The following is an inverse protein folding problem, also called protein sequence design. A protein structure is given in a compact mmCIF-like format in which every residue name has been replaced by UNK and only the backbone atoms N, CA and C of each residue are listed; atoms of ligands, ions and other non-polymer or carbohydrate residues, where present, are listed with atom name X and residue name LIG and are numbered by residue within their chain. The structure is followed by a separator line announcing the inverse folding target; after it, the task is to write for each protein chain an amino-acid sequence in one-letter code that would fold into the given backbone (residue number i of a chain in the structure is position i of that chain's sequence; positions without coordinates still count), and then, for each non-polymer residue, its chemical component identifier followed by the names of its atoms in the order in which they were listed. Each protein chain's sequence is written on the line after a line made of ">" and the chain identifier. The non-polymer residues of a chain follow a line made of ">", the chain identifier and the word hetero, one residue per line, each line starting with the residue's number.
data_IF_024070915336
#
_entry.id   IF_024070915336
#
_cell.length_a   1.000
_cell.length_b   1.000
_cell.length_c   1.000
_cell.angle_alpha   90.00
_cell.angle_beta   90.00
_cell.angle_gamma   90.00
#
_symmetry.space_group_name_H-M   'P 1'
#
loop_
_entity.id
_entity.type
_entity.pdbx_description
1 polymer ?
#
# COMPACT_ATOMS: atom_id res chain seq x y z
N UNK A 1 -4.87 -3.04 -25.97
CA UNK A 1 -4.11 -2.67 -24.71
C UNK A 1 -3.64 -4.08 -24.03
N UNK A 2 -2.18 -3.80 -23.98
CA UNK A 2 -2.00 -4.94 -23.69
C UNK A 2 -2.18 -5.19 -21.83
N UNK A 3 -2.63 -6.22 -21.10
CA UNK A 3 -3.48 -6.08 -20.03
C UNK A 3 -2.28 -7.23 -18.91
N UNK A 4 -1.57 -8.22 -19.85
CA UNK A 4 -0.97 -9.47 -19.31
C UNK A 4 0.60 -8.71 -18.85
N UNK A 5 1.18 -7.83 -19.03
CA UNK A 5 2.54 -7.52 -19.05
C UNK A 5 2.46 -6.28 -18.09
N UNK A 6 3.10 -6.52 -17.19
CA UNK A 6 3.77 -5.47 -15.71
C UNK A 6 4.78 -4.85 -16.22
N UNK A 7 4.46 -3.57 -16.05
CA UNK A 7 5.39 -2.80 -16.13
C UNK A 7 6.67 -2.16 -14.60
N UNK A 8 7.56 -1.76 -14.45
CA UNK A 8 8.37 -1.64 -13.05
C UNK A 8 8.38 -0.03 -12.79
N UNK A 9 7.64 0.50 -11.65
CA UNK A 9 7.42 2.20 -11.06
C UNK A 9 8.45 2.03 -10.10
N UNK A 10 9.04 3.01 -10.14
CA UNK A 10 10.02 3.42 -8.38
C UNK A 10 9.00 3.90 -7.97
N UNK A 11 8.97 3.97 -6.30
CA UNK A 11 7.93 5.15 -5.95
C UNK A 11 9.36 4.99 -4.54
N UNK A 12 9.08 5.84 -3.70
CA UNK A 12 9.33 5.93 -2.28
C UNK A 12 8.68 6.04 -1.33
N UNK A 13 8.74 5.21 -0.54
CA UNK A 13 7.85 4.69 0.58
C UNK A 13 8.37 4.80 1.94
N UNK A 14 7.78 5.66 3.00
CA UNK A 14 8.57 5.81 4.15
C UNK A 14 8.42 4.38 4.72
N UNK A 15 9.79 4.43 5.73
CA UNK A 15 9.81 2.56 6.08
C UNK A 15 8.85 2.22 6.40
N UNK A 16 7.59 2.71 7.51
CA UNK A 16 6.91 1.91 7.99
C UNK A 16 6.06 1.50 6.94
N UNK A 17 5.57 2.34 5.82
CA UNK A 17 4.91 1.73 4.68
C UNK A 17 5.27 0.44 4.23
N UNK A 18 6.66 0.20 3.96
CA UNK A 18 7.38 -0.66 3.67
C UNK A 18 7.55 -1.89 4.91
N UNK A 19 7.15 -1.84 5.59
CA UNK A 19 6.96 -2.62 6.89
C UNK A 19 5.36 -3.04 6.54
N UNK A 20 5.01 -2.01 6.55
CA UNK A 20 2.93 -2.83 6.26
C UNK A 20 2.78 -3.35 5.29
N UNK A 21 3.80 -3.31 3.80
CA UNK A 21 3.69 -4.39 2.75
C UNK A 21 3.88 -5.72 3.13
N UNK A 22 5.18 -5.52 3.88
CA UNK A 22 6.00 -7.15 3.98
C UNK A 22 4.72 -7.56 5.16
N UNK A 23 4.74 -7.11 5.92
CA UNK A 23 3.62 -7.41 7.13
C UNK A 23 2.42 -8.34 5.83
N UNK A 24 1.69 -7.80 5.55
CA UNK A 24 0.81 -7.87 4.55
C UNK A 24 0.71 -9.14 3.52
N UNK A 25 2.16 -9.37 3.11
CA UNK A 25 2.91 -10.58 2.74
C UNK A 25 2.71 -11.97 3.42
N UNK A 26 3.18 -11.54 4.72
CA UNK A 26 3.22 -12.33 5.45
C UNK A 26 2.29 -13.14 6.12
N UNK A 27 1.40 -12.22 6.17
CA UNK A 27 -0.06 -12.44 7.09
C UNK A 27 -0.97 -13.13 5.96
N UNK A 28 -0.63 -12.68 4.48
CA UNK A 28 -1.58 -13.54 3.35
C UNK A 28 -0.98 -14.38 2.55
N UNK A 29 0.03 -14.55 3.03
CA UNK A 29 0.78 -15.52 1.59
C UNK A 29 1.04 -14.92 0.56
N UNK A 30 1.32 -14.10 -0.01
CA UNK A 30 1.69 -13.16 -1.06
C UNK A 30 3.10 -13.69 -1.21
N UNK A 31 2.97 -13.86 -2.81
CA UNK A 31 4.99 -13.85 -3.07
C UNK A 31 5.47 -12.61 -2.96
N UNK A 32 4.81 -11.99 -3.06
CA UNK A 32 6.03 -10.83 -2.96
C UNK A 32 5.67 -9.71 -2.42
N UNK A 33 6.13 -9.09 -1.76
CA UNK A 33 5.67 -7.00 -1.62
C UNK A 33 4.84 -6.49 -2.96
N UNK A 34 5.55 -6.66 -3.99
CA UNK A 34 4.92 -6.43 -4.99
C UNK A 34 3.61 -6.80 -5.49
N UNK A 35 3.12 -7.51 -5.24
CA UNK A 35 1.77 -8.54 -4.83
C UNK A 35 0.86 -8.02 -4.45
N UNK A 36 1.71 -7.56 -2.93
CA UNK A 36 0.46 -7.06 -1.97
C UNK A 36 0.22 -5.98 -2.18
N UNK A 37 1.15 -4.93 -2.92
CA UNK A 37 0.60 -3.86 -3.22
C UNK A 37 -0.06 -3.50 -4.53
N UNK A 38 -0.19 -4.67 -5.08
CA UNK A 38 -0.91 -5.15 -6.46
C UNK A 38 -2.25 -4.99 -6.08
N UNK A 39 -2.78 -5.71 -4.99
CA UNK A 39 -3.74 -5.89 -4.27
C UNK A 39 -4.26 -4.72 -3.72
N UNK A 40 -3.74 -3.85 -3.12
CA UNK A 40 -3.96 -3.02 -2.77
C UNK A 40 -4.69 -1.30 -3.75
N UNK A 41 -3.69 -1.36 -4.77
CA UNK A 41 -3.98 -0.51 -5.79
C UNK A 41 -5.68 -1.38 -6.50
N UNK A 42 -5.78 -2.42 -6.70
CA UNK A 42 -7.12 -3.03 -7.01
C UNK A 42 -8.06 -2.93 -6.40
N UNK A 43 -7.75 -2.72 -5.31
CA UNK A 43 -8.94 -2.48 -4.46
C UNK A 43 -9.28 -0.87 -4.49
N UNK A 44 -8.37 -0.13 -4.43
CA UNK A 44 -8.39 1.36 -4.61
C UNK A 44 -9.17 1.67 -5.86
N UNK A 45 -9.00 0.87 -7.25
CA UNK A 45 -9.66 1.16 -8.46
C UNK A 45 -11.23 0.76 -8.43
N UNK A 46 -11.06 -0.42 -7.78
CA UNK A 46 -12.61 -0.69 -7.57
C UNK A 46 -13.48 -0.40 -6.70
N UNK A 47 -13.00 -0.67 -5.31
CA UNK A 47 -13.98 -0.55 -4.26
C UNK A 47 -13.71 1.05 -3.06
N UNK A 48 -12.35 1.29 -3.53
CA UNK A 48 -12.46 2.50 -2.53
C UNK A 48 -13.27 4.02 -2.99
N UNK A 49 -13.30 4.74 -2.24
CA UNK A 49 -13.88 6.24 -1.69
C UNK A 49 -12.30 6.92 -3.04
N UNK A 50 -12.39 7.28 -3.92
CA UNK A 50 -10.97 8.24 -4.31
C UNK A 50 -11.26 9.12 -3.69
N UNK A 51 -12.08 10.29 -3.55
CA UNK A 51 -11.98 11.64 -2.29
C UNK A 51 -11.66 11.59 -1.26
N UNK A 52 -11.94 10.20 -0.63
CA UNK A 52 -11.41 9.82 0.58
C UNK A 52 -10.40 9.47 0.91
N UNK A 53 -9.66 9.22 0.08
CA UNK A 53 -8.44 8.50 -0.43
C UNK A 53 -7.42 10.09 -0.39
N UNK A 54 -7.78 10.77 -1.61
CA UNK A 54 -6.60 11.57 -2.18
C UNK A 54 -7.16 13.02 -1.91
N UNK A 55 -8.22 13.15 -1.82
CA UNK A 55 -8.72 14.81 -1.40
C UNK A 55 -8.56 14.70 0.13
N UNK A 56 -8.41 13.45 1.24
CA UNK A 56 -8.44 13.81 2.50
C UNK A 56 -7.40 12.73 2.71
N UNK A 57 -6.64 13.42 2.33
CA UNK A 57 -5.30 12.75 2.65
C UNK A 57 -4.76 12.84 4.07
N UNK A 58 -4.17 11.28 5.08
CA UNK A 58 -3.96 10.60 6.09
C UNK A 58 -2.42 10.72 6.17
N UNK A 59 -2.32 11.78 7.04
CA UNK A 59 -0.70 11.32 7.58
C UNK A 59 -0.52 10.93 8.62
N UNK A 60 0.69 9.32 9.22
CA UNK A 60 0.35 8.92 10.14
C UNK A 60 1.95 9.55 10.86
N UNK A 61 2.54 10.32 10.20
CA UNK A 61 3.66 10.73 10.60
C UNK A 61 3.89 12.15 11.11
N UNK A 62 2.54 12.95 10.91
CA UNK A 62 2.69 14.57 10.68
C UNK A 62 2.02 14.40 12.61
N UNK A 63 2.70 15.66 13.01
CA UNK A 63 3.24 15.76 14.38
C UNK A 63 3.59 14.46 15.48
N UNK A 64 2.75 14.08 16.71
CA UNK A 64 3.07 13.29 17.12
C UNK A 64 2.85 11.75 16.62
N UNK A 65 2.30 11.53 15.70
CA UNK A 65 2.49 10.54 15.24
C UNK A 65 3.70 9.35 14.47
N UNK A 66 3.51 8.27 14.88
CA UNK A 66 4.79 7.28 14.59
C UNK A 66 4.87 6.73 13.60
N UNK A 67 3.36 6.94 12.39
CA UNK A 67 3.24 6.03 11.11
C UNK A 67 2.73 5.21 11.73
N UNK A 68 2.65 3.87 11.14
CA UNK A 68 2.67 2.77 10.75
C UNK A 68 2.88 1.68 11.62
N UNK A 69 2.40 0.81 12.98
CA UNK A 69 3.18 -0.02 13.90
C UNK A 69 2.43 -1.16 13.45
N UNK A 70 3.26 -2.38 13.43
CA UNK A 70 3.01 -3.72 13.05
C UNK A 70 2.28 -4.21 14.84
N UNK A 71 0.87 -4.77 14.14
CA UNK A 71 -0.39 -5.64 15.23
C UNK A 71 0.73 -6.52 16.15
N UNK A 72 0.60 -6.58 17.09
CA UNK A 72 0.67 -7.64 18.31
C UNK A 72 0.26 -8.89 18.75
#
# INVERSE_FOLDING_TARGET
>A
MAMGKKAVLEVELHPDSIEMLEYAQETYEFRSTSKALRVILDYVATDADWEQIFLNQRCLRCGAGKGWEKPT
#
